data_IF_934628951901
#
_entry.id   IF_934628951901
#
_cell.length_a   1.000
_cell.length_b   1.000
_cell.length_c   1.000
_cell.angle_alpha   90.00
_cell.angle_beta   90.00
_cell.angle_gamma   90.00
#
_symmetry.space_group_name_H-M   'P 1'
#
loop_
_entity.id
_entity.type
_entity.pdbx_description
1 polymer ?
#
# COMPACT_ATOMS: atom_id res chain seq x y z
N UNK A 1 46.45 -27.37 69.11
CA UNK A 1 45.22 -26.57 69.05
C UNK A 1 45.94 -25.37 68.10
N UNK A 2 45.48 -24.78 67.03
CA UNK A 2 45.43 -23.55 66.74
C UNK A 2 46.45 -23.95 64.99
N UNK A 3 45.47 -23.71 63.90
CA UNK A 3 45.82 -23.64 62.47
C UNK A 3 46.70 -22.12 62.11
N UNK A 4 47.56 -22.71 60.86
CA UNK A 4 47.80 -21.46 60.15
C UNK A 4 46.64 -21.17 59.23
N UNK A 5 47.10 -19.41 58.81
CA UNK A 5 45.95 -19.14 57.93
C UNK A 5 47.24 -18.23 57.27
N UNK A 6 47.37 -18.59 56.06
CA UNK A 6 48.29 -17.84 54.99
C UNK A 6 47.24 -17.53 53.66
N UNK A 7 46.81 -15.73 53.41
CA UNK A 7 46.22 -15.92 52.53
C UNK A 7 47.07 -15.75 51.41
N UNK A 8 45.89 -16.92 50.37
CA UNK A 8 46.41 -17.09 48.99
C UNK A 8 45.09 -16.22 47.95
N UNK A 9 45.83 -15.07 47.46
CA UNK A 9 44.70 -14.30 46.12
C UNK A 9 44.59 -15.53 45.25
N UNK A 10 43.60 -15.80 44.77
CA UNK A 10 43.15 -16.93 43.48
C UNK A 10 42.33 -15.30 42.38
N UNK A 11 43.49 -15.06 41.15
CA UNK A 11 42.58 -14.55 40.67
C UNK A 11 41.78 -14.94 39.26
N UNK A 12 40.22 -14.71 39.74
CA UNK A 12 39.64 -15.48 38.73
C UNK A 12 39.85 -14.49 37.44
N UNK A 13 40.38 -14.81 36.19
CA UNK A 13 39.95 -14.31 34.88
C UNK A 13 38.36 -14.58 34.20
N UNK A 14 37.63 -13.24 34.27
CA UNK A 14 36.69 -13.23 33.83
C UNK A 14 36.44 -13.13 32.20
N UNK A 15 36.19 -14.46 31.33
CA UNK A 15 35.98 -14.23 30.01
C UNK A 15 34.87 -13.63 29.69
N UNK A 16 34.89 -12.34 29.95
CA UNK A 16 33.66 -11.58 29.13
C UNK A 16 33.15 -11.77 28.02
N UNK A 17 32.18 -12.76 27.72
CA UNK A 17 31.75 -13.33 25.95
C UNK A 17 30.40 -12.70 25.96
N UNK A 18 30.88 -10.84 25.50
CA UNK A 18 29.63 -10.35 24.28
C UNK A 18 29.21 -11.30 23.45
N UNK A 19 27.75 -10.93 23.66
CA UNK A 19 27.07 -11.56 22.48
C UNK A 19 26.88 -10.99 21.43
N UNK A 20 27.35 -10.97 20.17
CA UNK A 20 27.67 -10.09 19.06
C UNK A 20 26.41 -10.09 18.65
N UNK A 21 25.61 -8.58 19.17
CA UNK A 21 24.19 -8.30 18.83
C UNK A 21 24.39 -8.54 17.05
N UNK A 22 24.31 -9.05 15.80
CA UNK A 22 23.85 -9.27 14.86
C UNK A 22 22.93 -8.03 14.42
N UNK A 23 23.44 -6.79 14.38
CA UNK A 23 22.40 -5.84 13.68
C UNK A 23 21.87 -6.39 12.09
N UNK A 24 20.76 -6.57 12.18
CA UNK A 24 20.35 -7.06 10.93
C UNK A 24 20.63 -5.88 10.59
N UNK A 25 21.21 -5.97 9.03
CA UNK A 25 21.79 -4.79 7.93
C UNK A 25 20.47 -4.32 7.53
N UNK A 26 20.78 -3.06 7.17
CA UNK A 26 19.70 -2.16 6.30
C UNK A 26 19.46 -2.61 4.98
N UNK A 27 17.88 -2.96 4.62
CA UNK A 27 18.54 -3.77 3.22
C UNK A 27 18.55 -2.31 1.92
N UNK A 28 19.30 -2.89 1.30
CA UNK A 28 19.76 -2.01 0.08
C UNK A 28 18.97 -1.75 -1.28
N UNK A 29 17.99 -2.86 -1.22
CA UNK A 29 16.77 -3.04 -2.43
C UNK A 29 15.73 -3.90 -2.25
N UNK A 30 14.82 -3.84 -2.90
CA UNK A 30 13.74 -4.67 -2.73
C UNK A 30 13.32 -5.37 -4.12
N UNK A 31 12.54 -6.32 -4.35
CA UNK A 31 12.31 -7.39 -5.21
C UNK A 31 10.80 -6.79 -5.06
N UNK A 32 10.77 -6.18 -6.51
CA UNK A 32 9.60 -5.79 -6.91
C UNK A 32 8.26 -6.52 -7.60
N UNK A 33 9.11 -7.57 -8.36
CA UNK A 33 8.57 -8.19 -9.15
C UNK A 33 9.30 -9.43 -9.36
N UNK A 34 8.76 -10.68 -9.53
CA UNK A 34 9.35 -11.76 -9.26
C UNK A 34 8.56 -13.00 -10.20
N UNK A 35 8.60 -13.28 -11.43
CA UNK A 35 7.73 -14.02 -12.70
C UNK A 35 8.99 -15.30 -12.53
N UNK A 36 8.58 -16.47 -12.48
CA UNK A 36 9.10 -18.19 -13.06
C UNK A 36 10.31 -18.19 -11.52
N UNK A 37 11.30 -19.15 -12.25
CA UNK A 37 12.46 -19.52 -11.07
C UNK A 37 13.32 -18.59 -10.33
N UNK A 38 12.98 -17.91 -9.66
CA UNK A 38 14.00 -16.64 -9.05
C UNK A 38 14.46 -17.08 -7.60
N UNK A 39 15.82 -17.00 -7.67
CA UNK A 39 16.58 -17.52 -6.57
C UNK A 39 17.28 -16.55 -5.73
N UNK A 40 17.17 -16.32 -4.65
CA UNK A 40 18.47 -15.21 -3.83
C UNK A 40 19.10 -15.90 -2.80
N UNK A 41 20.20 -15.98 -3.64
CA UNK A 41 21.66 -16.49 -2.52
C UNK A 41 21.86 -15.55 -1.67
N UNK A 42 21.37 -15.63 -0.10
CA UNK A 42 22.11 -14.84 0.41
C UNK A 42 23.77 -15.04 1.24
N UNK A 43 23.93 -13.58 1.19
CA UNK A 43 25.23 -13.34 1.50
C UNK A 43 26.32 -13.75 1.85
N UNK A 44 26.05 -15.19 2.55
CA UNK A 44 26.72 -16.47 3.13
C UNK A 44 26.06 -17.81 3.78
N UNK A 45 25.80 -18.58 2.82
CA UNK A 45 24.96 -19.88 3.53
C UNK A 45 23.75 -20.43 3.21
N UNK A 46 22.45 -19.56 2.64
CA UNK A 46 21.38 -19.98 2.12
C UNK A 46 20.61 -19.47 0.97
N UNK A 47 19.99 -20.12 0.66
CA UNK A 47 19.06 -19.65 -1.28
C UNK A 47 17.47 -19.49 -0.72
N UNK A 48 16.90 -18.42 -0.62
CA UNK A 48 15.55 -18.62 -0.95
C UNK A 48 14.49 -18.34 -1.86
N UNK A 49 13.58 -18.26 -2.25
CA UNK A 49 12.79 -18.70 -3.22
C UNK A 49 12.75 -16.87 -3.47
N UNK A 50 12.82 -16.28 -4.58
CA UNK A 50 12.65 -14.97 -4.66
C UNK A 50 11.20 -14.64 -4.39
N UNK A 51 10.80 -13.67 -3.84
CA UNK A 51 9.33 -13.07 -3.92
C UNK A 51 9.14 -11.71 -3.72
N UNK A 52 7.91 -11.41 -4.31
CA UNK A 52 7.52 -9.78 -4.28
C UNK A 52 7.55 -9.68 -2.95
N UNK A 53 8.11 -8.20 -2.94
CA UNK A 53 8.39 -7.52 -1.61
C UNK A 53 9.82 -8.33 -0.77
N UNK A 54 10.29 -8.94 -1.23
CA UNK A 54 11.93 -9.72 -0.65
C UNK A 54 12.77 -8.59 -0.30
N UNK A 55 13.13 -7.98 0.76
CA UNK A 55 14.24 -7.52 1.18
C UNK A 55 15.78 -7.50 0.82
N UNK A 56 16.32 -7.21 -0.02
CA UNK A 56 17.75 -7.48 -0.24
C UNK A 56 18.44 -6.77 0.50
N UNK A 57 19.99 -7.20 0.74
CA UNK A 57 21.23 -6.76 1.15
C UNK A 57 22.11 -6.84 0.47
N UNK A 58 23.30 -5.60 0.84
CA UNK A 58 24.68 -6.10 0.52
C UNK A 58 24.88 -7.52 0.32
N UNK A 59 25.63 -7.96 -0.55
CA UNK A 59 25.96 -9.74 -0.55
C UNK A 59 25.24 -10.51 -1.50
N UNK A 60 24.04 -10.12 -1.57
CA UNK A 60 22.62 -10.96 -2.05
C UNK A 60 22.99 -11.45 -3.35
N UNK A 61 22.88 -12.28 -3.64
CA UNK A 61 23.39 -12.48 -5.12
C UNK A 61 21.86 -13.32 -5.87
N UNK A 62 21.04 -12.53 -6.51
CA UNK A 62 19.87 -12.94 -7.81
C UNK A 62 20.24 -13.73 -8.72
N UNK A 63 19.38 -14.79 -8.86
CA UNK A 63 19.49 -15.47 -10.11
C UNK A 63 18.02 -16.07 -10.92
N UNK A 64 17.99 -16.02 -11.81
CA UNK A 64 16.80 -16.06 -12.92
C UNK A 64 16.98 -17.44 -13.88
N UNK A 65 16.22 -18.38 -13.90
CA UNK A 65 15.88 -19.52 -14.66
C UNK A 65 15.35 -19.05 -16.37
N UNK A 66 15.49 -19.94 -17.41
CA UNK A 66 15.50 -19.70 -18.62
C UNK A 66 13.97 -19.11 -18.76
N UNK A 67 12.98 -18.57 -18.28
CA UNK A 67 11.63 -18.24 -18.70
C UNK A 67 11.62 -17.20 -17.65
N UNK A 68 12.65 -16.81 -16.48
CA UNK A 68 12.31 -15.79 -15.52
C UNK A 68 12.75 -14.38 -15.57
N UNK A 69 12.18 -13.69 -14.93
CA UNK A 69 12.70 -12.41 -14.80
C UNK A 69 12.48 -11.95 -12.83
N UNK A 70 13.67 -11.15 -12.45
CA UNK A 70 13.01 -10.34 -11.52
C UNK A 70 13.33 -8.34 -11.74
N UNK A 71 12.46 -7.47 -10.95
CA UNK A 71 12.73 -6.42 -11.23
C UNK A 71 12.97 -5.62 -9.50
N UNK A 72 14.26 -5.16 -9.51
CA UNK A 72 15.02 -4.59 -8.35
C UNK A 72 14.89 -3.19 -8.09
N UNK A 73 14.19 -2.39 -7.29
CA UNK A 73 14.46 -1.43 -6.16
C UNK A 73 15.75 -1.01 -5.34
N UNK A 74 16.26 -0.35 -5.77
CA UNK A 74 17.35 0.05 -5.08
C UNK A 74 17.19 1.08 -4.16
N UNK A 75 18.00 1.45 -3.36
CA UNK A 75 17.43 2.37 -2.08
C UNK A 75 17.73 3.98 -2.61
N UNK A 76 18.79 3.67 -3.32
CA UNK A 76 18.89 4.95 -4.40
C UNK A 76 17.83 5.61 -5.25
N UNK A 77 16.75 4.76 -5.59
CA UNK A 77 15.63 4.90 -6.28
C UNK A 77 16.33 4.38 -7.78
N UNK A 78 17.15 3.19 -7.95
CA UNK A 78 18.07 2.53 -9.43
C UNK A 78 16.97 1.56 -9.26
N UNK A 79 16.80 1.19 -10.58
CA UNK A 79 15.90 -0.19 -10.89
C UNK A 79 16.74 -0.81 -12.40
N UNK A 80 16.75 -2.26 -11.63
CA UNK A 80 17.24 -3.47 -12.40
C UNK A 80 16.31 -4.13 -12.97
N UNK A 81 16.09 -4.81 -14.25
CA UNK A 81 15.91 -5.92 -14.32
C UNK A 81 16.64 -7.12 -14.33
N UNK A 82 16.51 -8.16 -14.08
CA UNK A 82 17.46 -9.30 -13.98
C UNK A 82 16.60 -9.99 -14.69
N UNK A 83 16.94 -10.03 -16.50
CA UNK A 83 16.42 -10.51 -17.54
C UNK A 83 16.41 -12.18 -16.82
N UNK A 84 16.30 -13.39 -18.21
CA UNK A 84 16.57 -14.60 -18.06
C UNK A 84 17.72 -15.14 -17.97
N UNK A 85 17.69 -16.45 -17.20
CA UNK A 85 18.94 -17.14 -17.22
C UNK A 85 20.30 -16.10 -16.78
N UNK A 86 19.98 -15.31 -15.72
CA UNK A 86 20.56 -13.75 -15.45
C UNK A 86 21.37 -13.82 -13.94
N UNK A 87 22.18 -13.52 -13.84
CA UNK A 87 22.53 -13.07 -12.33
C UNK A 87 22.90 -11.96 -11.99
N UNK A 88 22.19 -11.67 -10.78
CA UNK A 88 23.26 -10.01 -10.35
C UNK A 88 23.78 -10.47 -8.86
N UNK A 89 24.63 -9.91 -8.26
CA UNK A 89 25.12 -9.16 -7.41
C UNK A 89 25.07 -8.20 -6.76
N UNK A 90 24.41 -7.70 -5.54
CA UNK A 90 23.92 -6.25 -4.94
C UNK A 90 25.49 -6.17 -4.10
N UNK A 91 25.73 -5.21 -4.76
CA UNK A 91 27.29 -4.61 -3.82
C UNK A 91 26.69 -3.62 -3.04
N UNK A 92 27.47 -3.02 -2.03
CA UNK A 92 27.55 -2.08 -1.58
C UNK A 92 27.90 -0.65 -2.41
N UNK A 93 27.06 0.15 -3.40
CA UNK A 93 27.55 1.27 -3.89
C UNK A 93 28.36 2.47 -2.37
N UNK A 94 29.24 2.38 -2.13
CA UNK A 94 30.12 3.23 -1.88
C UNK A 94 29.89 5.29 -2.52
N UNK A 95 28.96 5.53 -2.50
CA UNK A 95 28.51 6.83 -2.93
C UNK A 95 28.31 6.76 -1.45
N UNK A 96 29.48 8.42 -1.31
CA UNK A 96 29.35 9.43 -0.55
C UNK A 96 28.37 9.88 0.55
N UNK A 97 28.50 9.68 1.81
CA UNK A 97 27.23 9.91 2.59
C UNK A 97 26.41 11.29 2.21
N UNK A 98 25.82 11.31 0.93
CA UNK A 98 24.16 12.10 1.01
C UNK A 98 23.66 11.60 2.22
N UNK A 99 23.28 12.21 3.38
CA UNK A 99 22.69 11.99 4.20
C UNK A 99 20.78 11.10 3.86
N UNK A 100 20.31 10.04 4.74
CA UNK A 100 19.44 9.45 4.32
C UNK A 100 18.37 10.19 4.48
N UNK A 101 18.38 11.82 3.99
CA UNK A 101 17.25 12.69 3.79
C UNK A 101 16.87 12.43 2.12
N UNK A 102 17.65 12.45 0.81
CA UNK A 102 17.48 12.35 -0.27
C UNK A 102 16.53 11.81 -0.58
N UNK A 103 15.66 11.95 -1.71
CA UNK A 103 14.32 11.47 -2.11
C UNK A 103 14.49 10.12 -2.61
N UNK A 104 15.25 9.37 -3.16
CA UNK A 104 14.97 7.38 -3.06
C UNK A 104 15.09 7.14 -2.02
N UNK A 105 15.53 7.52 -1.09
CA UNK A 105 15.76 7.09 0.59
C UNK A 105 14.45 6.70 1.22
N UNK A 106 13.04 8.07 0.53
CA UNK A 106 12.18 7.91 1.27
C UNK A 106 11.02 6.95 0.62
N UNK A 107 10.94 7.34 -0.89
CA UNK A 107 10.39 6.51 -1.86
C UNK A 107 10.47 4.99 -1.53
N UNK A 108 11.87 4.28 -1.39
CA UNK A 108 12.13 2.61 -0.70
C UNK A 108 11.42 2.94 0.36
N UNK A 109 11.77 3.70 1.59
CA UNK A 109 10.76 3.31 2.97
C UNK A 109 9.47 2.88 2.76
N UNK A 110 9.00 3.97 1.62
CA UNK A 110 7.15 3.90 1.45
C UNK A 110 7.04 2.76 1.05
N UNK A 111 7.73 2.22 -0.17
CA UNK A 111 7.32 0.62 -0.69
C UNK A 111 7.78 -0.52 0.59
N UNK A 112 8.93 -0.30 1.03
CA UNK A 112 9.29 -1.35 2.04
C UNK A 112 8.22 -1.09 3.46
N UNK A 113 7.46 0.13 3.99
CA UNK A 113 6.19 0.06 4.80
C UNK A 113 5.20 -0.38 4.38
N UNK A 114 4.89 -0.40 2.35
CA UNK A 114 3.57 -0.71 1.97
C UNK A 114 3.98 -2.59 2.09
N UNK A 115 4.76 -2.74 1.92
CA UNK A 115 5.23 -4.42 1.79
C UNK A 115 5.34 -4.80 3.27
N UNK A 116 5.79 -4.63 4.06
CA UNK A 116 6.26 -4.73 5.29
C UNK A 116 4.74 -4.72 6.06
N UNK A 117 3.83 -4.63 5.80
CA UNK A 117 2.35 -4.74 6.90
C UNK A 117 2.19 -6.12 6.63
N UNK A 118 2.47 -6.71 8.43
CA UNK A 118 2.40 -8.00 8.55
C UNK A 118 1.03 -7.79 9.62
N UNK A 119 0.44 -8.73 9.56
CA UNK A 119 -0.77 -9.55 10.50
C UNK A 119 -1.61 -7.88 10.58
N UNK A 120 -2.44 -7.92 10.13
CA UNK A 120 -4.15 -7.99 10.08
C UNK A 120 -4.21 -9.20 10.65
N UNK A 121 -5.24 -9.14 11.74
CA UNK A 121 -5.49 -9.97 12.76
C UNK A 121 -6.88 -10.32 11.85
N UNK A 122 -6.24 -11.08 10.79
CA UNK A 122 -7.15 -11.56 9.82
C UNK A 122 -8.19 -12.67 10.05
N UNK A 123 -8.38 -13.46 11.14
CA UNK A 123 -8.92 -14.38 11.57
C UNK A 123 -10.20 -14.06 12.64
N UNK A 124 -10.25 -12.47 13.06
CA UNK A 124 -11.36 -12.77 13.88
C UNK A 124 -12.49 -11.77 13.77
N UNK A 125 -11.87 -10.69 12.82
CA UNK A 125 -13.16 -9.59 12.37
C UNK A 125 -13.69 -10.04 10.93
N UNK A 126 -13.29 -11.08 10.55
CA UNK A 126 -13.71 -11.69 9.15
C UNK A 126 -15.12 -12.89 9.72
N UNK A 127 -15.23 -13.27 10.79
CA UNK A 127 -16.35 -13.80 11.42
C UNK A 127 -17.42 -13.06 11.24
N UNK A 128 -17.11 -12.08 12.20
CA UNK A 128 -18.47 -10.99 12.30
C UNK A 128 -18.98 -10.45 11.28
N UNK A 129 -18.74 -10.36 9.65
CA UNK A 129 -18.76 -9.30 8.55
C UNK A 129 -20.12 -10.50 7.86
N UNK A 130 -19.95 -11.70 8.04
CA UNK A 130 -20.70 -12.41 7.39
C UNK A 130 -22.25 -12.18 7.45
N UNK A 131 -22.51 -11.50 8.69
CA UNK A 131 -24.05 -11.39 9.30
C UNK A 131 -25.23 -10.67 8.78
N UNK A 132 -25.12 -10.12 7.53
CA UNK A 132 -26.18 -9.27 6.84
C UNK A 132 -25.98 -8.45 5.71
N UNK A 133 -26.19 -9.35 4.86
CA UNK A 133 -26.28 -9.48 3.54
C UNK A 133 -27.66 -9.21 2.92
N UNK A 134 -28.82 -9.38 3.22
CA UNK A 134 -30.41 -8.98 2.93
C UNK A 134 -30.80 -7.63 3.09
N UNK A 135 -30.20 -6.87 4.04
CA UNK A 135 -30.72 -5.30 3.82
C UNK A 135 -30.49 -4.97 2.38
N UNK A 136 -31.63 -3.99 1.77
CA UNK A 136 -31.43 -3.15 0.55
C UNK A 136 -30.26 -1.98 1.39
N UNK A 137 -28.50 -2.48 0.98
CA UNK A 137 -27.79 -1.11 0.68
C UNK A 137 -27.79 0.22 -0.23
N UNK A 138 -27.18 0.67 0.44
CA UNK A 138 -27.04 1.92 -0.02
C UNK A 138 -25.55 2.31 0.39
N UNK A 139 -24.09 2.04 -0.42
CA UNK A 139 -23.27 1.80 0.35
C UNK A 139 -22.41 3.18 -0.74
N UNK A 140 -21.42 3.96 0.05
CA UNK A 140 -20.46 4.98 -1.17
C UNK A 140 -19.40 3.90 -1.08
N UNK A 141 -18.52 4.05 -2.19
CA UNK A 141 -17.75 3.11 -2.52
C UNK A 141 -16.17 4.47 -2.97
N UNK A 142 -16.77 5.38 -3.44
CA UNK A 142 -15.07 6.34 -3.61
C UNK A 142 -15.64 7.75 -3.53
N UNK A 143 -15.25 8.73 -2.58
CA UNK A 143 -13.80 8.57 -1.67
C UNK A 143 -14.56 7.99 -0.71
N UNK A 144 -13.73 7.54 -0.03
CA UNK A 144 -13.82 7.01 1.47
C UNK A 144 -12.38 6.57 2.11
N UNK A 145 -12.61 7.72 3.20
CA UNK A 145 -11.23 7.38 3.62
C UNK A 145 -10.14 7.69 3.78
N UNK A 146 -9.73 8.64 2.51
CA UNK A 146 -8.82 8.83 1.35
C UNK A 146 -8.30 9.95 1.42
N UNK A 147 -7.61 10.06 1.30
CA UNK A 147 -7.18 11.92 0.82
C UNK A 147 -7.55 11.43 -0.84
N UNK A 148 -7.72 13.20 -1.63
CA UNK A 148 -7.34 13.05 -2.71
C UNK A 148 -7.14 14.21 -3.14
N UNK A 149 -6.22 14.22 -4.82
CA UNK A 149 -5.01 14.97 -5.23
C UNK A 149 -6.07 16.50 -5.46
N UNK A 150 -6.98 16.38 -6.63
CA UNK A 150 -8.02 17.94 -7.02
C UNK A 150 -9.13 18.18 -6.01
N UNK A 151 -9.96 19.23 -6.48
CA UNK A 151 -10.86 19.53 -5.96
C UNK A 151 -11.89 19.50 -6.65
N UNK A 152 -12.04 18.40 -7.90
CA UNK A 152 -12.66 17.49 -8.18
C UNK A 152 -13.20 15.98 -8.21
N UNK A 153 -13.64 15.52 -7.16
CA UNK A 153 -13.62 14.51 -6.74
C UNK A 153 -15.11 13.45 -7.72
N UNK A 154 -14.34 12.39 -8.19
CA UNK A 154 -15.39 11.54 -8.74
C UNK A 154 -16.30 11.02 -7.33
N UNK A 155 -17.81 10.98 -7.15
CA UNK A 155 -18.30 10.58 -6.20
C UNK A 155 -18.73 8.99 -6.68
N UNK A 156 -18.60 7.87 -6.24
CA UNK A 156 -18.84 6.62 -6.36
C UNK A 156 -19.54 5.63 -5.69
N UNK A 157 -20.93 5.08 -5.57
CA UNK A 157 -21.75 4.19 -4.93
C UNK A 157 -22.31 3.07 -5.61
N UNK A 158 -22.49 2.00 -4.93
CA UNK A 158 -23.63 0.78 -4.58
C UNK A 158 -24.88 1.09 -3.93
N UNK A 159 -25.74 0.58 -4.67
CA UNK A 159 -27.05 0.79 -4.43
C UNK A 159 -27.71 -0.43 -5.24
N UNK A 160 -28.90 -0.61 -3.94
CA UNK A 160 -29.47 -2.25 -4.15
C UNK A 160 -30.32 -1.84 -5.75
N UNK A 161 -30.91 -0.94 -6.12
CA UNK A 161 -31.53 -0.40 -6.90
C UNK A 161 -30.97 0.78 -7.71
N UNK A 162 -29.88 0.65 -8.74
CA UNK A 162 -29.73 1.25 -9.72
C UNK A 162 -30.13 2.32 -10.38
N UNK A 163 -31.59 2.24 -10.35
CA UNK A 163 -32.45 3.66 -10.86
C UNK A 163 -33.22 4.36 -9.76
N UNK A 164 -32.81 4.38 -8.76
CA UNK A 164 -33.17 4.63 -7.17
C UNK A 164 -32.23 6.33 -7.55
N UNK A 165 -33.39 7.11 -7.07
CA UNK A 165 -33.97 8.79 -7.04
C UNK A 165 -32.86 8.91 -5.85
N UNK A 166 -31.35 9.34 -6.01
CA UNK A 166 -30.64 9.95 -4.54
C UNK A 166 -30.85 11.37 -4.40
N UNK A 167 -30.12 11.65 -2.85
CA UNK A 167 -29.75 12.92 -2.91
C UNK A 167 -28.16 12.46 -2.42
N UNK A 168 -27.28 13.53 -2.97
CA UNK A 168 -25.97 13.29 -2.09
C UNK A 168 -25.86 14.29 -1.76
N UNK A 169 -25.00 14.37 -0.15
CA UNK A 169 -24.78 15.51 1.03
C UNK A 169 -23.24 15.60 1.10
N UNK A 170 -22.87 16.43 0.43
CA UNK A 170 -21.36 16.89 1.35
C UNK A 170 -21.66 18.18 2.21
N UNK A 171 -20.50 17.88 3.12
CA UNK A 171 -20.46 18.29 4.14
C UNK A 171 -18.92 18.63 4.36
N UNK A 172 -18.57 20.38 5.32
CA UNK A 172 -17.30 20.86 5.83
C UNK A 172 -18.11 20.16 7.07
N UNK A 173 -16.86 20.94 7.93
CA UNK A 173 -16.45 20.80 9.67
C UNK A 173 -17.77 21.95 10.06
N UNK A 174 -18.26 22.98 9.31
CA UNK A 174 -19.42 23.70 9.99
C UNK A 174 -20.86 23.36 10.37
N UNK A 175 -21.11 23.01 8.91
CA UNK A 175 -22.32 22.90 7.79
C UNK A 175 -22.56 22.03 6.66
N UNK A 176 -23.50 21.92 5.66
CA UNK A 176 -23.47 21.50 4.51
C UNK A 176 -22.62 22.02 3.48
N UNK A 177 -21.60 21.68 2.96
CA UNK A 177 -20.77 22.90 1.85
C UNK A 177 -21.19 22.45 0.32
N UNK A 178 -22.46 21.39 -0.30
CA UNK A 178 -23.25 21.27 -1.38
C UNK A 178 -23.70 19.78 -1.18
N UNK A 179 -25.47 20.13 -2.08
CA UNK A 179 -26.25 19.06 -2.18
C UNK A 179 -26.41 18.77 -3.57
N UNK A 180 -26.14 17.69 -4.25
CA UNK A 180 -27.18 17.27 -5.40
C UNK A 180 -27.89 16.12 -5.74
N UNK A 181 -29.42 16.62 -6.23
CA UNK A 181 -30.38 15.12 -6.29
C UNK A 181 -29.95 14.30 -7.53
N UNK A 182 -29.84 13.16 -7.73
CA UNK A 182 -29.27 12.20 -8.88
C UNK A 182 -29.98 10.91 -8.89
N UNK A 183 -30.17 10.67 -10.25
CA UNK A 183 -31.27 9.60 -10.73
C UNK A 183 -30.55 8.55 -11.78
N UNK A 184 -30.38 7.57 -11.91
CA UNK A 184 -30.20 6.66 -13.18
C UNK A 184 -28.38 6.36 -13.16
N UNK A 185 -27.96 6.85 -12.30
CA UNK A 185 -26.18 6.45 -12.01
C UNK A 185 -25.75 6.26 -10.73
N UNK A 186 -24.49 5.74 -10.94
CA UNK A 186 -24.06 4.91 -9.70
C UNK A 186 -22.93 5.39 -9.29
N UNK A 187 -22.21 7.02 -10.39
CA UNK A 187 -21.16 7.69 -9.72
C UNK A 187 -21.82 9.18 -9.98
N UNK A 188 -21.09 10.38 -9.64
CA UNK A 188 -21.52 12.25 -10.37
C UNK A 188 -19.72 12.34 -10.10
N UNK A 189 -19.19 12.68 -10.92
CA UNK A 189 -18.26 13.96 -10.57
C UNK A 189 -18.59 15.66 -10.03
N UNK A 190 -17.70 15.94 -9.39
CA UNK A 190 -17.75 16.94 -8.78
C UNK A 190 -18.01 18.32 -9.80
N UNK A 191 -19.35 18.80 -9.76
CA UNK A 191 -19.38 19.60 -10.74
C UNK A 191 -18.62 21.00 -10.86
N UNK A 192 -18.42 21.56 -11.81
CA UNK A 192 -17.35 22.56 -12.25
C UNK A 192 -18.39 24.48 -11.84
N UNK A 193 -19.62 24.13 -11.57
CA UNK A 193 -20.10 25.16 -10.60
C UNK A 193 -20.77 25.38 -9.35
N UNK A 194 -19.93 23.74 -8.60
CA UNK A 194 -20.25 23.99 -7.29
C UNK A 194 -19.30 24.26 -6.61
N UNK A 195 -19.22 25.14 -4.90
CA UNK A 195 -18.32 25.74 -4.40
C UNK A 195 -17.02 24.87 -4.52
N UNK A 196 -15.74 25.70 -4.73
CA UNK A 196 -14.46 24.65 -4.81
C UNK A 196 -14.26 23.95 -3.58
N UNK A 197 -13.59 22.96 -3.45
CA UNK A 197 -13.02 22.28 -2.82
C UNK A 197 -11.56 22.65 -1.97
N UNK A 198 -11.41 23.05 -0.59
CA UNK A 198 -10.03 23.72 -0.03
C UNK A 198 -8.85 22.68 -0.03
N UNK A 199 -7.75 22.85 -0.40
CA UNK A 199 -7.05 22.24 -0.57
C UNK A 199 -6.48 22.24 1.43
N UNK A 200 -6.34 20.90 1.64
CA UNK A 200 -5.82 20.58 3.30
C UNK A 200 -7.63 20.43 4.03
N UNK A 201 -8.13 20.61 3.38
CA UNK A 201 -9.73 21.06 4.22
C UNK A 201 -10.20 19.39 4.09
N UNK A 202 -10.68 19.06 5.43
CA UNK A 202 -11.96 17.34 5.01
C UNK A 202 -13.06 17.54 5.17
N UNK A 203 -13.76 16.84 4.17
CA UNK A 203 -14.92 16.88 3.97
C UNK A 203 -15.63 15.18 4.50
N UNK A 204 -17.13 15.38 4.48
CA UNK A 204 -18.08 14.24 4.77
C UNK A 204 -19.02 14.00 3.47
N UNK A 205 -19.38 12.78 3.45
CA UNK A 205 -20.55 13.08 2.58
C UNK A 205 -21.78 11.58 2.72
N UNK A 206 -22.56 11.97 2.39
CA UNK A 206 -23.54 10.85 2.73
C UNK A 206 -24.47 10.65 1.40
N UNK A 207 -25.38 9.77 1.11
CA UNK A 207 -26.61 9.06 -0.05
C UNK A 207 -27.75 9.33 1.40
N UNK A 208 -28.60 9.56 0.42
CA UNK A 208 -29.87 9.27 1.14
C UNK A 208 -30.83 9.25 0.09
N UNK A 209 -31.93 8.61 0.14
CA UNK A 209 -33.11 8.12 -0.94
C UNK A 209 -34.13 9.40 -0.89
N UNK A 210 -34.25 9.83 -2.11
CA UNK A 210 -35.46 11.00 -2.08
C UNK A 210 -37.05 10.55 -2.54
N UNK A 211 -37.46 9.36 -3.07
CA UNK A 211 -38.58 8.66 -3.44
C UNK A 211 -39.37 8.69 -2.10
N UNK A 212 -40.44 9.39 -2.07
CA UNK A 212 -41.33 9.37 -0.92
C UNK A 212 -42.02 8.06 -0.54
N UNK A 213 -41.83 7.03 -1.43
CA UNK A 213 -42.30 5.57 -1.10
C UNK A 213 -41.63 5.08 -0.04
N UNK A 214 -40.36 5.49 -0.28
CA UNK A 214 -39.21 5.12 0.41
C UNK A 214 -39.19 5.49 2.22
N UNK A 215 -39.92 4.97 3.08
CA UNK A 215 -40.03 5.40 4.22
C UNK A 215 -39.64 4.03 5.58
N UNK A 216 -38.50 4.62 6.37
CA UNK A 216 -37.81 5.86 6.57
C UNK A 216 -37.03 5.86 5.31
N UNK A 217 -36.29 6.92 4.94
CA UNK A 217 -35.52 7.07 3.48
C UNK A 217 -34.46 6.02 3.87
N UNK A 218 -33.62 5.72 3.17
CA UNK A 218 -32.31 4.79 3.58
C UNK A 218 -31.32 5.84 3.57
N UNK A 219 -30.53 5.36 3.90
CA UNK A 219 -29.39 6.20 4.31
C UNK A 219 -28.31 5.33 4.16
N UNK A 220 -26.90 5.91 3.35
CA UNK A 220 -25.50 5.83 3.67
C UNK A 220 -24.91 5.55 4.62
N UNK A 221 -23.83 4.89 5.47
CA UNK A 221 -22.96 6.02 6.22
C UNK A 221 -22.60 7.22 5.49
N UNK A 222 -21.95 7.95 6.22
CA UNK A 222 -21.26 8.41 6.07
C UNK A 222 -19.82 8.43 6.33
N UNK A 223 -19.42 9.06 5.05
CA UNK A 223 -17.80 8.63 4.87
C UNK A 223 -16.55 10.18 4.69
N UNK A 224 -15.55 9.80 5.00
CA UNK A 224 -14.64 11.10 4.71
C UNK A 224 -13.69 11.40 3.98
N UNK A 225 -13.15 12.57 3.49
CA UNK A 225 -12.00 12.37 2.26
C UNK A 225 -11.49 13.39 3.22
N UNK A 226 -10.23 13.75 2.48
CA UNK A 226 -9.11 15.18 2.57
C UNK A 226 -8.99 15.23 1.22
N UNK A 227 -8.35 16.60 0.92
CA UNK A 227 -8.39 17.59 -0.12
C UNK A 227 -6.47 17.55 -0.03
N UNK A 228 -5.80 16.74 -0.74
CA UNK A 228 -4.35 16.70 0.02
C UNK A 228 -4.15 17.98 -0.28
N UNK A 229 -3.28 18.63 0.79
CA UNK A 229 -2.65 20.05 1.14
C UNK A 229 -1.94 20.46 0.03
N UNK A 230 -1.73 21.35 -0.94
CA UNK A 230 -0.99 21.80 -1.76
C UNK A 230 0.46 21.59 -2.13
N UNK A 231 0.54 21.68 -0.73
CA UNK A 231 2.54 21.58 -1.00
C UNK A 231 2.74 19.68 -0.78
N UNK A 232 2.12 19.26 -0.06
CA UNK A 232 1.90 17.72 0.13
C UNK A 232 1.46 16.65 -1.85
N UNK A 233 1.25 17.51 -2.63
CA UNK A 233 0.42 17.62 -3.57
C UNK A 233 1.73 17.68 -4.76
N UNK A 234 2.32 18.45 -4.68
CA UNK A 234 3.19 19.51 -5.24
C UNK A 234 4.45 18.16 -5.21
N UNK A 235 4.42 17.80 -3.89
CA UNK A 235 6.05 16.54 -3.47
C UNK A 235 5.47 15.43 -4.15
N UNK A 236 3.93 15.03 -4.61
CA UNK A 236 3.45 13.26 -4.83
C UNK A 236 3.63 13.77 -6.65
N UNK A 237 3.42 14.97 -7.51
CA UNK A 237 3.48 15.12 -8.51
C UNK A 237 5.63 15.10 -9.24
N UNK A 238 5.96 15.83 -7.94
CA UNK A 238 7.43 15.51 -8.77
C UNK A 238 7.88 14.24 -8.76
N UNK A 239 7.72 13.56 -7.68
CA UNK A 239 7.63 12.42 -7.53
C UNK A 239 7.05 11.52 -8.54
N UNK A 240 6.19 11.45 -9.38
CA UNK A 240 5.35 11.04 -10.33
C UNK A 240 6.23 11.31 -11.44
N UNK A 241 6.58 12.44 -11.53
CA UNK A 241 7.55 13.07 -13.43
C UNK A 241 8.91 12.36 -12.76
N UNK A 242 9.25 12.35 -11.73
CA UNK A 242 10.83 11.25 -11.65
C UNK A 242 10.67 9.72 -12.28
N UNK A 243 9.23 8.67 -11.35
CA UNK A 243 8.86 7.88 -12.08
C UNK A 243 8.54 7.63 -13.33
N UNK A 244 7.93 8.44 -14.21
CA UNK A 244 7.75 8.46 -15.52
C UNK A 244 9.19 8.65 -16.38
N UNK A 245 9.98 9.81 -15.96
CA UNK A 245 11.53 9.88 -16.46
C UNK A 245 12.25 8.90 -16.42
N UNK A 246 12.06 7.87 -15.88
CA UNK A 246 13.00 7.05 -15.76
C UNK A 246 12.49 5.52 -16.58
N UNK A 247 12.53 5.33 -17.95
CA UNK A 247 12.73 4.37 -18.76
C UNK A 247 13.04 3.07 -18.31
N UNK A 248 12.14 1.83 -17.21
CA UNK A 248 12.87 0.81 -16.96
C UNK A 248 12.01 -0.19 -16.31
N UNK A 249 10.97 0.27 -15.61
CA UNK A 249 9.99 -1.02 -14.85
C UNK A 249 8.98 -1.17 -16.02
N UNK A 250 8.75 -2.51 -15.76
CA UNK A 250 7.55 -3.25 -16.68
C UNK A 250 6.26 -2.72 -15.87
N UNK A 251 5.79 -2.51 -17.13
CA UNK A 251 4.01 -1.86 -16.53
C UNK A 251 3.32 -2.24 -14.85
N UNK A 252 3.47 -3.19 -14.76
CA UNK A 252 2.86 -3.76 -13.51
C UNK A 252 3.64 -3.35 -12.59
N UNK A 253 5.26 -3.63 -12.22
CA UNK A 253 5.88 -2.46 -11.15
C UNK A 253 5.75 -0.88 -11.16
N UNK A 254 5.60 -0.35 -12.53
CA UNK A 254 5.39 0.90 -12.71
C UNK A 254 4.03 1.29 -11.89
N UNK A 255 2.67 0.67 -12.24
CA UNK A 255 1.62 1.30 -11.71
C UNK A 255 1.77 0.59 -9.95
N UNK A 256 2.33 -0.55 -9.81
CA UNK A 256 2.87 -0.44 -8.19
C UNK A 256 3.42 0.55 -7.31
N UNK A 257 4.06 1.39 -8.00
CA UNK A 257 5.51 2.23 -7.24
C UNK A 257 4.06 3.39 -7.69
N UNK A 258 3.65 3.66 -8.02
CA UNK A 258 2.93 4.82 -8.43
C UNK A 258 1.81 4.37 -6.91
N UNK A 259 1.02 3.01 -7.12
CA UNK A 259 -0.17 2.89 -5.75
C UNK A 259 1.13 2.76 -4.48
N UNK A 260 2.01 2.80 -4.50
CA UNK A 260 3.05 2.45 -3.11
C UNK A 260 3.36 4.14 -2.39
N UNK A 261 3.40 5.08 -3.65
CA UNK A 261 3.62 6.47 -3.46
C UNK A 261 2.43 7.25 -2.98
N UNK A 262 1.01 6.80 -3.64
CA UNK A 262 -0.33 7.46 -3.04
C UNK A 262 -0.44 7.05 -2.30
N UNK A 263 -0.43 5.52 -1.65
CA UNK A 263 -0.49 4.85 -0.08
C UNK A 263 0.01 6.05 0.77
N UNK A 264 1.34 6.13 0.69
CA UNK A 264 2.38 6.65 1.62
C UNK A 264 1.88 8.11 1.97
N UNK A 265 1.02 9.05 0.60
CA UNK A 265 0.61 9.92 0.80
C UNK A 265 -0.87 10.28 1.46
N UNK A 266 -1.42 8.65 2.03
CA UNK A 266 -3.11 8.69 2.33
C UNK A 266 -4.02 8.72 1.27
N UNK A 267 -3.51 8.65 0.05
CA UNK A 267 -4.31 8.84 -1.76
C UNK A 267 -4.49 6.95 -1.61
N UNK A 268 -5.53 6.79 -0.73
CA UNK A 268 -5.48 4.94 -0.89
C UNK A 268 -6.64 4.87 -2.22
N UNK A 269 -7.41 5.74 -2.80
CA UNK A 269 -8.40 5.48 -3.97
C UNK A 269 -7.68 5.34 -5.22
N UNK A 270 -6.54 6.07 -4.91
CA UNK A 270 -5.52 6.24 -6.20
C UNK A 270 -4.45 5.08 -5.86
N UNK A 271 -4.33 4.46 -4.95
CA UNK A 271 -3.51 3.42 -4.81
C UNK A 271 -4.50 1.92 -5.16
N UNK A 272 -5.06 2.46 -4.88
CA UNK A 272 -6.79 1.17 -5.40
C UNK A 272 -6.25 1.25 -7.06
N UNK A 273 -6.71 1.67 -7.54
CA UNK A 273 -6.61 2.53 -9.13
C UNK A 273 -5.29 2.00 -9.40
N UNK A 274 -4.67 2.26 -9.21
CA UNK A 274 -2.73 1.93 -9.62
C UNK A 274 -2.59 0.46 -9.49
N UNK A 275 -2.76 -0.18 -8.14
CA UNK A 275 -2.80 -1.27 -7.95
C UNK A 275 -3.56 -2.56 -9.07
N UNK A 276 -5.04 -2.15 -9.17
CA UNK A 276 -5.90 -2.99 -10.15
C UNK A 276 -4.93 -2.04 -11.75
N UNK A 277 -4.56 -1.49 -11.83
CA UNK A 277 -3.76 -1.15 -13.49
C UNK A 277 -2.37 -2.08 -13.33
N UNK A 278 -1.80 -2.41 -12.08
CA UNK A 278 -0.82 -3.30 -11.83
C UNK A 278 -1.19 -4.92 -12.08
N UNK A 279 -2.36 -5.40 -11.95
CA UNK A 279 -3.45 -6.31 -11.78
C UNK A 279 -3.54 -6.73 -13.43
N UNK A 280 -3.57 -5.65 -14.25
CA UNK A 280 -4.22 -5.88 -15.82
C UNK A 280 -2.67 -6.51 -16.82
N UNK A 281 -1.69 -6.12 -15.94
CA UNK A 281 -0.54 -6.63 -16.46
C UNK A 281 0.12 -7.83 -15.88
N UNK A 282 -0.47 -8.22 -14.62
CA UNK A 282 0.20 -9.57 -13.84
C UNK A 282 -1.04 -10.10 -12.75
N UNK A 283 -2.48 -10.71 -13.74
CA UNK A 283 -3.59 -11.39 -12.93
C UNK A 283 -3.34 -12.13 -12.05
N UNK A 284 -2.45 -12.45 -11.92
CA UNK A 284 -1.97 -13.60 -11.06
C UNK A 284 -1.26 -13.71 -9.45
N UNK A 285 -0.70 -12.07 -9.53
CA UNK A 285 0.26 -11.75 -8.37
C UNK A 285 -0.44 -11.85 -7.49
N UNK A 286 0.14 -12.84 -6.77
CA UNK A 286 -0.67 -13.08 -5.19
C UNK A 286 -0.10 -12.24 -4.40
N UNK A 287 0.78 -11.24 -4.61
CA UNK A 287 1.05 -9.97 -3.89
C UNK A 287 0.47 -8.90 -4.33
N UNK A 288 -0.05 -8.65 -5.17
CA UNK A 288 -0.69 -7.19 -5.62
C UNK A 288 -2.20 -7.81 -5.23
N UNK A 289 -3.16 -9.02 -5.38
CA UNK A 289 -4.48 -9.23 -4.81
C UNK A 289 -4.15 -9.26 -3.43
N UNK A 290 -2.88 -9.79 -2.98
CA UNK A 290 -2.38 -9.20 -0.95
C UNK A 290 -2.92 -7.85 -0.85
N UNK A 291 -2.21 -6.91 -1.45
CA UNK A 291 -2.34 -5.31 -1.78
C UNK A 291 -3.68 -4.48 -1.09
N UNK A 292 -4.10 -5.42 -2.66
CA UNK A 292 -5.74 -4.60 -3.07
C UNK A 292 -6.60 -5.01 -1.79
N UNK A 293 -6.50 -6.13 -1.70
CA UNK A 293 -7.51 -6.67 -0.55
C UNK A 293 -7.19 -5.61 0.90
N UNK A 294 -6.09 -5.12 0.89
CA UNK A 294 -5.32 -4.69 2.39
C UNK A 294 -6.27 -3.00 2.23
N UNK A 295 -5.67 -2.46 1.06
CA UNK A 295 -6.15 -1.28 0.54
C UNK A 295 -7.95 -1.26 0.63
N UNK A 296 -8.97 -2.22 -0.17
CA UNK A 296 -9.95 -2.48 0.32
C UNK A 296 -10.60 -2.60 1.80
N UNK A 297 -9.61 -3.13 2.37
CA UNK A 297 -9.98 -3.12 4.00
C UNK A 297 -9.46 -1.54 4.43
N UNK A 298 -8.50 -0.71 3.94
CA UNK A 298 -8.05 0.26 5.00
C UNK A 298 -9.38 1.54 4.39
N UNK A 299 -10.24 1.17 3.43
CA UNK A 299 -11.13 2.45 3.01
C UNK A 299 -12.48 1.68 2.96
N UNK A 300 -12.15 0.83 3.94
CA UNK A 300 -13.48 0.15 4.17
C UNK A 300 -14.48 -0.64 3.33
N UNK A 301 -14.01 -0.97 2.32
CA UNK A 301 -14.83 -1.78 1.05
C UNK A 301 -14.66 -3.12 1.36
N UNK A 302 -14.86 -3.60 2.24
CA UNK A 302 -14.64 -5.13 3.27
C UNK A 302 -14.93 -6.33 2.09
N UNK A 303 -16.22 -5.51 1.62
CA UNK A 303 -16.60 -6.60 0.52
C UNK A 303 -15.93 -7.19 -0.63
N UNK A 304 -14.92 -5.98 -1.18
CA UNK A 304 -14.08 -6.11 -2.28
C UNK A 304 -12.45 -6.68 -1.34
N UNK A 305 -12.45 -6.33 -0.47
CA UNK A 305 -11.18 -6.68 0.54
C UNK A 305 -11.53 -8.38 0.57
N UNK A 306 -12.55 -8.90 0.58
CA UNK A 306 -13.23 -10.23 1.11
C UNK A 306 -12.69 -11.24 -0.42
N UNK A 307 -13.08 -10.85 -1.58
CA UNK A 307 -13.12 -10.86 -2.40
C UNK A 307 -11.77 -11.12 -2.77
N UNK A 308 -10.67 -10.28 -2.58
CA UNK A 308 -9.22 -10.88 -2.95
C UNK A 308 -8.85 -11.64 -2.26
N UNK A 309 -8.94 -11.54 -1.25
CA UNK A 309 -8.38 -12.34 0.16
C UNK A 309 -9.04 -14.17 -0.15
N UNK A 310 -10.37 -14.08 -0.94
CA UNK A 310 -10.70 -15.30 -1.42
C UNK A 310 -9.76 -16.16 -2.56
N UNK A 311 -9.66 -15.25 -3.27
CA UNK A 311 -8.11 -15.73 -4.48
C UNK A 311 -7.21 -15.77 -3.65
N UNK A 312 -6.33 -15.39 -3.23
CA UNK A 312 -5.60 -15.93 -2.63
C UNK A 312 -5.34 -17.08 -1.92
N UNK A 313 -6.48 -17.65 -1.18
CA UNK A 313 -6.84 -18.96 -1.16
C UNK A 313 -6.97 -20.31 -2.00
N UNK A 314 -7.24 -19.87 -2.78
CA UNK A 314 -8.10 -20.41 -4.18
C UNK A 314 -6.29 -21.10 -4.81
N UNK A 315 -5.49 -20.41 -4.77
CA UNK A 315 -4.49 -20.82 -5.64
C UNK A 315 -3.04 -21.19 -4.73
N UNK A 316 -3.57 -21.77 -3.72
CA UNK A 316 -2.73 -22.52 -2.78
C UNK A 316 -3.06 -24.13 -2.75
#
# INVERSE_FOLDING_TARGET
MGKKIVSGLALCAFLILTPLLAFAKAPLAVMLSCRGDVVVIKGGEGSIKGSFGLALEAGDKIKTGEASHAEILFDNGNWIEVGPSSSMQLKDSKIKESSSTGMGGKSFQTVQNFLKLKDAKGTSFLADLRSDQKSPQLRPTSPCQTKIRGDKPTFRWAAFDPSAALRLTLYNEEDIHWQHDIKGVASLSYPDDAPPLVSGVAYSWALETTDPRIFPPLRSQVVFFEVLPSEENAKVETILVEIEKHKKPSASAYHLLRASLFFGHGLMEAAIDETLKALEYDARNPALHSILARLYAEVGRTEEALGEYDRLLEER
#
